data_IF_910375242500
#
_entry.id   IF_910375242500
#
_cell.length_a   1.000
_cell.length_b   1.000
_cell.length_c   1.000
_cell.angle_alpha   90.00
_cell.angle_beta   90.00
_cell.angle_gamma   90.00
#
_symmetry.space_group_name_H-M   'P 1'
#
loop_
_entity.id
_entity.type
_entity.pdbx_description
1 polymer ?
#
# COMPACT_ATOMS: atom_id res chain seq x y z
N UNK A 1 12.65 19.65 1.12
CA UNK A 1 12.88 19.85 2.65
C UNK A 1 12.03 19.04 3.39
N UNK A 2 11.80 18.52 4.55
CA UNK A 2 11.86 17.23 5.15
C UNK A 2 10.68 18.32 6.48
N UNK A 3 9.42 18.01 6.62
CA UNK A 3 8.83 18.77 7.69
C UNK A 3 8.25 17.74 8.78
N UNK A 4 8.09 17.76 9.73
CA UNK A 4 7.91 16.94 11.06
C UNK A 4 6.26 17.25 11.63
N UNK A 5 5.01 17.23 11.11
CA UNK A 5 4.22 17.38 11.29
C UNK A 5 3.81 16.69 12.78
N UNK A 6 3.20 16.91 13.82
CA UNK A 6 2.57 16.56 15.07
C UNK A 6 1.06 16.01 14.59
N UNK A 7 0.59 15.11 14.45
CA UNK A 7 -0.87 14.35 14.01
C UNK A 7 -1.29 14.25 15.21
N UNK A 8 -0.63 14.21 16.43
CA UNK A 8 -1.84 13.82 17.58
C UNK A 8 -1.15 12.44 17.90
N UNK A 9 -0.81 11.96 19.06
CA UNK A 9 -0.34 10.70 19.60
C UNK A 9 -1.55 9.70 19.21
N UNK A 10 -2.67 9.50 19.51
CA UNK A 10 -3.64 8.96 19.60
C UNK A 10 -4.61 8.86 18.33
N UNK A 11 -3.87 9.85 17.43
CA UNK A 11 -5.08 9.73 16.03
C UNK A 11 -4.78 8.19 15.26
N UNK A 12 -6.00 8.10 14.51
CA UNK A 12 -5.41 7.07 13.08
C UNK A 12 -4.94 7.34 12.36
N UNK A 13 -4.82 6.26 10.80
CA UNK A 13 -4.26 7.04 9.77
C UNK A 13 -4.96 8.16 8.75
N UNK A 14 -6.51 7.75 8.66
CA UNK A 14 -7.15 9.22 8.54
C UNK A 14 -7.12 10.54 8.98
N UNK A 15 -7.01 10.14 10.31
CA UNK A 15 -7.13 11.68 11.21
C UNK A 15 -5.45 12.41 11.04
N UNK A 16 -4.90 11.41 10.77
CA UNK A 16 -3.25 11.65 10.48
C UNK A 16 -3.05 12.37 9.08
N UNK A 17 -3.30 12.15 7.72
CA UNK A 17 -3.81 12.53 6.62
C UNK A 17 -4.56 14.00 6.93
N UNK A 18 -5.80 13.55 7.58
CA UNK A 18 -6.59 15.14 7.45
C UNK A 18 -6.16 16.24 8.30
N UNK A 19 -4.91 15.79 9.18
CA UNK A 19 -4.44 17.28 10.11
C UNK A 19 -2.69 17.70 8.89
N UNK A 20 -2.39 16.70 7.78
CA UNK A 20 -1.32 17.50 7.42
C UNK A 20 -1.55 18.18 6.07
N UNK A 21 -3.10 18.36 5.97
CA UNK A 21 -3.64 19.45 4.85
C UNK A 21 -3.10 20.80 4.57
N UNK A 22 -2.69 21.28 5.74
CA UNK A 22 -2.24 22.58 5.90
C UNK A 22 -1.08 22.49 5.46
N UNK A 23 -0.22 21.78 5.29
CA UNK A 23 0.74 21.57 4.93
C UNK A 23 1.92 21.44 3.14
N UNK A 24 0.05 20.80 2.56
CA UNK A 24 0.33 20.42 0.86
C UNK A 24 -0.24 21.58 0.35
N UNK A 25 -0.24 21.65 -0.92
CA UNK A 25 -0.45 22.56 -2.09
C UNK A 25 -1.98 21.83 -2.48
N UNK A 26 -2.66 22.59 -3.61
CA UNK A 26 -3.85 21.99 -3.80
C UNK A 26 -3.57 20.64 -5.36
N UNK A 27 -2.20 20.91 -5.14
CA UNK A 27 -1.82 19.68 -6.34
C UNK A 27 -1.59 17.89 -5.92
N UNK A 28 -1.49 17.16 -6.62
CA UNK A 28 -1.46 15.84 -6.28
C UNK A 28 -0.40 15.46 -5.33
N UNK A 29 -0.63 14.41 -4.39
CA UNK A 29 0.06 14.19 -3.54
C UNK A 29 0.09 12.78 -3.26
N UNK A 30 1.35 12.20 -3.31
CA UNK A 30 1.61 10.52 -2.09
C UNK A 30 1.81 10.72 -0.93
N UNK A 31 0.94 9.27 -0.90
CA UNK A 31 0.87 9.00 0.64
C UNK A 31 1.79 7.30 0.72
N UNK A 32 2.86 6.99 1.83
CA UNK A 32 3.06 5.86 1.91
C UNK A 32 3.32 5.50 3.38
N UNK A 33 3.27 4.34 3.82
CA UNK A 33 3.37 3.27 5.21
C UNK A 33 4.80 3.61 5.31
N UNK A 34 5.32 3.86 6.51
CA UNK A 34 6.46 3.27 6.38
C UNK A 34 7.29 2.39 7.01
N UNK A 35 6.36 1.46 6.89
CA UNK A 35 7.18 -0.64 6.99
C UNK A 35 6.85 -1.39 6.17
N UNK A 36 6.67 -0.45 4.34
CA UNK A 36 6.21 -1.49 3.10
C UNK A 36 7.66 -0.98 2.35
N UNK A 37 8.42 -2.09 1.81
CA UNK A 37 9.58 -1.61 1.06
C UNK A 37 9.34 -2.40 -0.75
N UNK A 38 9.38 -1.48 -1.65
CA UNK A 38 8.97 -2.09 -3.05
C UNK A 38 10.01 -1.17 -3.96
N UNK A 39 9.98 -2.04 -4.88
CA UNK A 39 10.75 -1.46 -6.42
C UNK A 39 9.77 -0.92 -7.53
N UNK A 40 8.82 -0.50 -6.37
CA UNK A 40 7.55 0.79 -7.39
C UNK A 40 8.33 1.75 -7.95
N UNK A 41 7.97 1.99 -9.09
CA UNK A 41 8.71 3.20 -9.95
C UNK A 41 7.43 4.31 -10.07
N UNK A 42 7.71 5.27 -8.92
CA UNK A 42 6.93 6.39 -8.62
C UNK A 42 6.54 7.43 -9.83
N UNK A 43 7.15 7.34 -10.58
CA UNK A 43 6.80 8.13 -12.38
C UNK A 43 6.37 7.41 -12.76
N UNK A 44 5.95 6.13 -13.02
CA UNK A 44 5.29 5.47 -13.47
C UNK A 44 3.44 5.51 -12.74
N UNK A 45 3.76 5.60 -11.20
CA UNK A 45 2.34 5.40 -10.38
C UNK A 45 1.56 6.67 -10.48
N UNK A 46 2.69 7.81 -10.81
CA UNK A 46 2.07 9.66 -10.66
C UNK A 46 1.45 9.75 -12.01
N UNK A 47 2.00 8.82 -13.04
CA UNK A 47 1.74 9.57 -14.48
C UNK A 47 0.09 8.45 -14.90
N UNK A 48 0.23 7.12 -14.27
CA UNK A 48 -1.38 6.38 -14.78
C UNK A 48 -2.27 6.90 -13.49
N UNK A 49 -2.37 7.63 -12.39
CA UNK A 49 -2.94 8.36 -11.88
C UNK A 49 -3.32 9.81 -12.52
N UNK A 50 -2.16 10.58 -12.95
CA UNK A 50 -2.83 11.71 -13.82
C UNK A 50 -3.70 11.27 -15.65
N UNK A 51 -3.24 9.71 -15.48
CA UNK A 51 -4.05 9.60 -16.91
C UNK A 51 -5.49 9.12 -16.66
N UNK A 52 -6.37 8.77 -15.53
CA UNK A 52 -7.59 8.33 -15.51
C UNK A 52 -8.42 9.65 -14.62
N UNK A 53 -7.76 10.59 -13.76
CA UNK A 53 -8.62 11.43 -13.21
C UNK A 53 -9.52 11.68 -12.50
N UNK A 54 -8.80 10.27 -11.44
CA UNK A 54 -9.83 9.86 -10.29
C UNK A 54 -9.37 10.28 -9.05
N UNK A 55 -9.74 10.14 -7.92
CA UNK A 55 -9.50 10.75 -6.87
C UNK A 55 -8.47 10.21 -6.07
N UNK A 56 -8.18 8.86 -6.45
CA UNK A 56 -7.48 8.20 -5.30
C UNK A 56 -6.79 7.35 -6.47
N UNK A 57 -5.48 6.31 -6.13
CA UNK A 57 -4.84 6.03 -7.00
C UNK A 57 -3.98 4.68 -5.90
N UNK A 58 -4.76 3.20 -5.62
CA UNK A 58 -4.10 2.38 -4.86
C UNK A 58 -2.82 1.90 -5.52
N UNK A 59 -1.69 1.16 -4.74
CA UNK A 59 -0.69 0.66 -5.73
C UNK A 59 -1.32 -0.96 -5.18
N UNK A 60 -2.20 -2.04 -6.39
CA UNK A 60 -2.15 -3.46 -5.96
C UNK A 60 -0.72 -4.18 -5.97
N UNK A 61 -0.02 -4.63 -4.50
CA UNK A 61 0.17 -5.90 -4.87
C UNK A 61 0.14 -7.23 -4.55
N UNK A 62 1.14 -7.95 -4.98
CA UNK A 62 0.77 -9.81 -4.69
C UNK A 62 1.56 -9.50 -3.19
N UNK A 63 1.38 -10.17 -2.03
CA UNK A 63 1.65 -10.49 -1.00
C UNK A 63 2.73 -11.53 -1.15
N UNK A 64 3.60 -11.48 -0.59
CA UNK A 64 4.74 -12.93 -0.61
C UNK A 64 4.06 -13.97 0.27
N UNK A 65 4.10 -15.41 -0.47
CA UNK A 65 3.43 -16.83 0.00
C UNK A 65 4.21 -16.25 1.59
N UNK A 66 3.13 -16.46 2.29
CA UNK A 66 3.60 -17.33 3.79
C UNK A 66 3.86 -18.53 4.20
N UNK A 67 3.00 -19.13 3.44
CA UNK A 67 2.64 -20.98 3.20
C UNK A 67 3.12 -21.71 2.45
N UNK A 68 3.53 -22.88 2.32
CA UNK A 68 3.29 -23.67 1.58
C UNK A 68 1.70 -23.71 0.96
N UNK A 69 1.46 -24.01 -0.93
CA UNK A 69 -0.02 -23.89 -0.76
C UNK A 69 -0.08 -25.76 -1.76
N UNK A 70 -1.45 -26.32 -1.62
CA UNK A 70 -1.52 -27.36 -1.85
C UNK A 70 -2.52 -27.62 -1.96
N UNK A 71 -2.58 -28.37 -3.32
CA UNK A 71 -4.08 -28.88 -4.51
C UNK A 71 -3.92 -30.13 -4.51
N UNK A 72 -5.15 -30.41 -3.83
CA UNK A 72 -5.48 -32.07 -3.86
C UNK A 72 -6.78 -32.21 -4.66
N UNK A 73 -6.81 -33.54 -5.20
CA UNK A 73 -8.12 -34.29 -5.51
C UNK A 73 -9.18 -34.79 -4.44
N UNK A 74 -10.39 -35.08 -4.85
CA UNK A 74 -11.47 -35.80 -4.21
C UNK A 74 -11.18 -36.43 -3.16
N UNK A 75 -10.01 -37.52 -3.58
CA UNK A 75 -9.63 -38.41 -2.25
C UNK A 75 -8.61 -38.18 -1.32
N UNK A 76 -8.24 -36.59 -1.15
CA UNK A 76 -7.35 -36.70 -0.16
C UNK A 76 -5.79 -36.80 -1.05
N UNK A 77 -5.47 -36.94 -2.37
CA UNK A 77 -3.88 -36.82 -2.74
C UNK A 77 -3.49 -35.74 -3.20
N UNK A 78 -2.70 -35.47 -2.65
CA UNK A 78 -1.48 -33.95 -2.88
C UNK A 78 -1.45 -34.39 -4.34
N UNK A 79 -1.82 -33.32 -5.57
CA UNK A 79 -1.03 -33.12 -7.18
C UNK A 79 -0.23 -32.21 -7.34
N UNK A 80 -0.37 -31.19 -6.42
CA UNK A 80 0.83 -30.10 -6.15
C UNK A 80 1.13 -29.29 -4.52
N UNK A 81 2.27 -29.07 -4.76
CA UNK A 81 2.62 -28.42 -3.19
C UNK A 81 4.14 -27.57 -3.89
N UNK A 82 3.67 -26.07 -3.46
CA UNK A 82 4.22 -24.89 -4.23
C UNK A 82 4.87 -24.56 -2.53
N UNK A 83 5.44 -24.26 -2.54
CA UNK A 83 6.57 -23.54 -1.14
C UNK A 83 6.44 -22.09 -1.31
N UNK A 84 5.78 -21.48 -0.54
CA UNK A 84 5.71 -19.76 -0.70
C UNK A 84 5.39 -19.49 -1.95
N UNK A 85 4.20 -19.60 -2.53
CA UNK A 85 3.63 -18.88 -3.86
C UNK A 85 3.70 -17.66 -3.41
N UNK A 86 3.82 -16.88 -4.66
CA UNK A 86 3.25 -15.34 -4.82
C UNK A 86 1.54 -16.13 -5.21
N UNK A 87 1.07 -15.32 -3.49
CA UNK A 87 -0.77 -15.08 -3.67
C UNK A 87 -1.48 -15.53 -5.35
N UNK A 88 -1.90 -16.43 -5.74
CA UNK A 88 -2.44 -16.55 -6.66
C UNK A 88 -3.64 -15.45 -6.98
N UNK A 89 -4.40 -15.81 -5.87
CA UNK A 89 -5.71 -14.94 -5.60
C UNK A 89 -5.59 -13.31 -5.22
N UNK A 90 -5.74 -12.91 -5.25
CA UNK A 90 -6.32 -11.48 -5.48
C UNK A 90 -4.88 -10.79 -5.38
N UNK A 91 -5.05 -9.03 -4.89
CA UNK A 91 -4.45 -8.34 -4.78
C UNK A 91 -4.74 -7.73 -3.53
N UNK A 92 -3.57 -6.69 -2.63
CA UNK A 92 -3.51 -6.53 -1.28
C UNK A 92 -2.98 -5.09 -1.78
N UNK A 93 -3.87 -3.79 -0.70
CA UNK A 93 -2.89 -2.59 -1.10
C UNK A 93 -1.42 -2.67 -0.30
N UNK A 94 -0.71 -1.82 -1.09
CA UNK A 94 0.91 -2.08 -0.96
C UNK A 94 0.71 -0.60 -0.26
N UNK A 95 0.38 -0.14 0.45
CA UNK A 95 0.97 0.87 1.44
C UNK A 95 0.83 2.01 0.37
N UNK A 96 1.10 2.18 -1.08
CA UNK A 96 1.69 3.73 -1.75
C UNK A 96 0.73 3.45 -2.24
N UNK A 97 -0.09 4.99 -2.13
CA UNK A 97 -0.90 5.92 -2.70
C UNK A 97 -0.65 7.22 -3.57
N UNK A 98 -1.55 7.29 -4.46
CA UNK A 98 -1.16 8.99 -5.16
C UNK A 98 -3.19 9.36 -5.23
N UNK A 99 -2.77 10.68 -4.58
CA UNK A 99 -3.99 11.45 -4.34
C UNK A 99 -4.26 12.75 -4.62
N UNK A 100 -5.36 13.12 -5.23
CA UNK A 100 -5.81 14.44 -5.75
C UNK A 100 -6.26 15.17 -4.15
N UNK A 101 -5.66 16.56 -4.02
CA UNK A 101 -5.96 17.54 -3.18
C UNK A 101 -7.59 17.27 -2.65
N UNK A 102 -8.62 16.74 -3.33
CA UNK A 102 -10.38 16.32 -3.58
C UNK A 102 -10.16 14.90 -2.03
N UNK A 103 -9.05 14.44 -1.78
CA UNK A 103 -9.24 13.22 -0.73
C UNK A 103 -9.86 13.89 0.96
N UNK A 104 -9.29 15.12 0.73
CA UNK A 104 -9.91 15.85 1.83
C UNK A 104 -11.50 16.49 2.05
N UNK A 105 -12.11 15.80 0.96
CA UNK A 105 -13.79 16.12 1.50
C UNK A 105 -14.13 14.77 1.69
N UNK A 106 -13.04 13.85 1.96
CA UNK A 106 -13.32 12.51 2.27
C UNK A 106 -13.20 12.54 3.94
N UNK A 107 -12.18 13.18 4.62
CA UNK A 107 -11.41 13.03 5.69
C UNK A 107 -12.14 14.17 6.64
N UNK A 108 -12.92 13.52 7.55
CA UNK A 108 -13.33 14.40 8.68
C UNK A 108 -12.12 14.36 10.08
N UNK A 109 -12.53 15.72 10.49
CA UNK A 109 -11.08 15.66 11.68
C UNK A 109 -11.53 14.80 13.04
N UNK A 110 -11.57 13.71 13.01
CA UNK A 110 -11.84 12.81 14.10
C UNK A 110 -10.49 11.88 14.48
N UNK A 111 -10.25 11.75 15.92
CA UNK A 111 -8.89 11.36 16.17
C UNK A 111 -8.93 9.43 15.93
N UNK A 112 -10.17 8.99 15.54
CA UNK A 112 -10.64 7.73 15.51
C UNK A 112 -10.40 7.43 13.94
N UNK A 113 -10.95 7.92 13.33
CA UNK A 113 -10.93 8.30 11.84
C UNK A 113 -9.51 6.85 11.19
N UNK A 114 -10.18 5.94 11.08
CA UNK A 114 -8.88 4.93 9.83
C UNK A 114 -9.52 5.07 8.58
N UNK A 115 -8.29 5.45 7.27
CA UNK A 115 -8.17 5.77 5.87
C UNK A 115 -9.32 4.32 5.65
N UNK A 116 -8.62 3.32 6.27
CA UNK A 116 -8.93 2.07 5.36
C UNK A 116 -10.29 1.48 5.72
N UNK A 117 -10.99 2.44 6.21
CA UNK A 117 -12.28 2.06 6.55
C UNK A 117 -13.31 2.91 5.83
N UNK A 118 -13.84 3.78 6.58
CA UNK A 118 -15.30 4.29 5.82
C UNK A 118 -14.67 5.66 5.07
N UNK A 119 -13.15 6.09 4.96
CA UNK A 119 -13.37 7.08 4.04
C UNK A 119 -12.67 6.01 2.34
N UNK A 120 -12.19 5.36 2.52
CA UNK A 120 -11.86 4.51 1.27
C UNK A 120 -13.24 3.60 1.18
N UNK A 121 -14.29 3.50 2.02
CA UNK A 121 -15.65 2.58 1.42
C UNK A 121 -15.78 3.80 0.81
N UNK A 122 -16.21 4.92 1.24
CA UNK A 122 -17.09 6.04 0.46
C UNK A 122 -16.67 6.20 -0.78
N UNK A 123 -14.72 6.51 -1.01
CA UNK A 123 -14.08 7.21 -2.32
C UNK A 123 -14.24 5.70 -3.68
N UNK A 124 -14.54 4.40 -2.84
CA UNK A 124 -15.41 2.96 -3.62
C UNK A 124 -16.28 3.20 -4.18
N UNK A 125 -17.51 3.37 -3.08
CA UNK A 125 -19.02 3.45 -3.70
C UNK A 125 -18.96 4.55 -4.29
N UNK A 126 -18.38 5.88 -4.30
CA UNK A 126 -18.38 6.85 -5.79
C UNK A 126 -17.73 6.79 -7.19
N UNK A 127 -16.76 5.49 -6.78
CA UNK A 127 -16.10 4.97 -8.11
C UNK A 127 -14.83 5.89 -8.08
N UNK A 128 -14.30 6.64 -7.16
CA UNK A 128 -13.01 7.66 -7.33
C UNK A 128 -12.09 6.92 -6.78
N UNK A 129 -11.67 5.47 -6.93
CA UNK A 129 -10.23 5.01 -6.46
C UNK A 129 -10.08 3.76 -7.60
N UNK A 130 -8.52 4.20 -7.86
CA UNK A 130 -8.39 2.98 -9.37
C UNK A 130 -6.75 2.41 -8.61
N UNK A 131 -6.51 1.25 -8.74
CA UNK A 131 -5.86 0.44 -8.63
C UNK A 131 -4.58 0.19 -10.06
N UNK A 132 -3.54 1.11 -9.17
CA UNK A 132 -1.93 0.35 -10.27
C UNK A 132 -1.68 -1.22 -9.88
N UNK A 133 -1.62 -1.80 -11.01
CA UNK A 133 -0.93 -3.34 -10.80
C UNK A 133 0.58 -3.23 -10.81
N UNK A 134 1.04 -3.46 -9.58
CA UNK A 134 2.27 -3.88 -9.71
C UNK A 134 2.52 -5.02 -9.27
N UNK A 135 3.93 -5.55 -10.18
CA UNK A 135 3.75 -7.03 -9.94
C UNK A 135 5.66 -7.13 -9.62
N UNK A 136 6.39 -6.24 -9.23
CA UNK A 136 7.76 -6.26 -8.71
C UNK A 136 7.86 -6.59 -7.83
N UNK A 137 8.81 -6.38 -6.63
CA UNK A 137 9.09 -6.55 -5.35
C UNK A 137 8.32 -5.76 -4.58
N UNK A 138 7.77 -5.77 -3.74
CA UNK A 138 7.14 -5.79 -2.39
C UNK A 138 7.23 -6.95 -0.97
N UNK A 139 7.78 -5.78 -0.15
CA UNK A 139 7.52 -6.89 1.42
C UNK A 139 7.37 -6.08 2.39
N UNK A 140 6.64 -6.14 3.63
CA UNK A 140 6.27 -5.56 4.64
C UNK A 140 7.74 -5.95 5.32
N UNK A 141 7.66 -5.14 6.71
CA UNK A 141 8.60 -5.14 7.73
C UNK A 141 7.97 -5.43 9.07
N UNK A 142 6.82 -6.33 8.66
CA UNK A 142 5.77 -6.38 10.49
C UNK A 142 6.32 -7.56 10.99
N UNK A 143 7.67 -8.15 11.27
CA UNK A 143 7.99 -9.08 11.72
C UNK A 143 9.69 -9.07 11.77
N UNK A 144 10.17 -9.71 13.00
CA UNK A 144 11.66 -10.12 12.87
C UNK A 144 12.02 -10.59 11.32
N UNK A 145 11.61 -11.81 11.03
CA UNK A 145 12.02 -12.22 10.44
C UNK A 145 12.15 -11.43 9.12
N UNK A 146 10.82 -10.87 8.53
CA UNK A 146 10.85 -9.31 7.72
C UNK A 146 12.16 -8.64 7.52
N UNK A 147 12.06 -8.29 8.64
CA UNK A 147 13.35 -7.16 9.26
C UNK A 147 14.52 -8.05 8.74
N UNK A 148 14.88 -9.10 9.28
CA UNK A 148 16.31 -10.04 8.49
C UNK A 148 16.31 -10.03 7.26
N UNK A 149 15.40 -10.23 6.31
CA UNK A 149 15.44 -10.58 5.01
C UNK A 149 15.88 -9.32 4.16
N UNK A 150 14.97 -8.17 4.81
CA UNK A 150 15.69 -6.72 4.19
C UNK A 150 16.98 -6.43 4.19
N UNK A 151 17.50 -6.61 5.61
CA UNK A 151 18.52 -6.56 5.79
C UNK A 151 19.42 -7.09 5.12
N UNK A 152 19.74 -8.60 4.75
CA UNK A 152 20.26 -9.54 4.15
C UNK A 152 20.35 -9.47 2.92
N UNK A 153 19.47 -8.64 2.35
CA UNK A 153 19.10 -8.63 0.91
C UNK A 153 19.64 -6.55 0.61
N UNK A 154 19.78 -6.36 1.29
CA UNK A 154 20.35 -5.16 1.14
C UNK A 154 22.53 -5.42 1.54
N UNK A 155 22.26 -6.01 2.45
CA UNK A 155 24.03 -6.18 2.26
C UNK A 155 24.88 -7.08 1.83
N UNK A 156 23.91 -8.19 0.95
CA UNK A 156 24.23 -8.24 0.15
C UNK A 156 24.22 -7.90 -1.52
N UNK A 157 23.58 -6.60 -1.14
CA UNK A 157 23.68 -5.84 -2.82
C UNK A 157 22.47 -6.51 -3.50
N UNK A 158 21.51 -7.09 -2.99
CA UNK A 158 20.66 -7.69 -3.91
C UNK A 158 19.19 -6.81 -3.54
N UNK A 159 19.37 -5.66 -3.06
CA UNK A 159 17.98 -4.73 -2.68
C UNK A 159 17.41 -4.68 -3.98
N UNK A 160 16.36 -4.67 -4.55
CA UNK A 160 15.49 -4.09 -5.61
C UNK A 160 15.33 -3.20 -5.67
N UNK A 161 14.78 -2.17 -4.47
CA UNK A 161 14.62 -0.86 -3.96
C UNK A 161 15.82 -0.31 -4.38
N UNK A 162 16.50 -0.48 -4.12
CA UNK A 162 18.13 0.64 -4.45
C UNK A 162 18.47 1.02 -5.61
#
# INVERSE_FOLDING_TARGET
NITLADTGLRSMTGSRISRIKKYLNDDDFMITYGDGVSDIDIQKLMDYHKSHNKLLTVTGVRPPGRFGEMDANSNGQVLEFNEKPQAHAGRISGGYFVASHRLFDYLEDDENLVFEQEPLRKIVKDQELMMYKHNGFWQPMDTSREFQLLNSLYDSGKAPWV
#
